data_IF_413938820009
#
_entry.id   IF_413938820009
#
_cell.length_a   1.000
_cell.length_b   1.000
_cell.length_c   1.000
_cell.angle_alpha   90.00
_cell.angle_beta   90.00
_cell.angle_gamma   90.00
#
_symmetry.space_group_name_H-M   'P 1'
#
loop_
_entity.id
_entity.type
_entity.pdbx_description
1 polymer ?
#
# COMPACT_ATOMS: atom_id res chain seq x y z
N UNK A 1 2.40 12.48 -12.62
CA UNK A 1 2.90 12.65 -11.83
C UNK A 1 4.16 11.40 -11.26
N UNK A 2 4.99 10.98 -10.57
CA UNK A 2 5.41 10.24 -10.11
C UNK A 2 5.51 10.13 -8.62
N UNK A 3 4.66 9.34 -8.27
CA UNK A 3 4.13 9.45 -6.85
C UNK A 3 4.97 8.23 -6.37
N UNK A 4 5.90 7.91 -4.95
CA UNK A 4 6.56 7.12 -4.50
C UNK A 4 5.33 7.18 -3.18
N UNK A 5 4.62 5.29 -2.57
CA UNK A 5 4.09 5.39 -1.70
C UNK A 5 5.12 5.01 -0.27
N UNK A 6 4.55 5.56 0.94
CA UNK A 6 4.76 4.86 1.96
C UNK A 6 3.95 3.70 1.87
N UNK A 7 4.44 3.06 2.73
CA UNK A 7 3.95 1.82 3.18
C UNK A 7 2.41 2.04 3.69
N UNK A 8 2.56 2.85 4.85
CA UNK A 8 1.09 3.01 5.42
C UNK A 8 -0.03 3.29 4.55
N UNK A 9 0.26 4.24 3.46
CA UNK A 9 -0.33 4.65 2.81
C UNK A 9 -0.93 3.87 1.82
N UNK A 10 -0.52 3.04 1.16
CA UNK A 10 -0.59 1.85 0.27
C UNK A 10 -1.59 1.17 1.18
N UNK A 11 -1.37 0.31 2.63
CA UNK A 11 -1.91 -0.39 3.18
C UNK A 11 -3.22 0.49 3.15
N UNK A 12 -3.59 1.16 3.90
CA UNK A 12 -4.81 2.35 3.62
C UNK A 12 -5.35 2.68 2.35
N UNK A 13 -5.01 2.64 1.15
CA UNK A 13 -5.42 2.64 -0.08
C UNK A 13 -6.37 1.16 -0.35
N UNK A 14 -5.29 -0.04 -0.34
CA UNK A 14 -5.96 -1.34 -0.82
C UNK A 14 -6.98 -2.08 0.45
N UNK A 15 -7.31 -1.52 1.63
CA UNK A 15 -8.22 -2.07 2.42
C UNK A 15 -9.52 -0.39 2.59
N UNK A 16 -9.41 0.10 1.56
CA UNK A 16 -10.42 1.47 1.78
C UNK A 16 -10.35 2.04 2.78
N UNK A 17 -9.43 2.28 3.25
CA UNK A 17 -9.91 3.10 4.99
C UNK A 17 -10.19 4.45 4.82
N UNK A 18 -10.79 4.68 5.59
CA UNK A 18 -11.25 6.15 5.80
C UNK A 18 -10.15 7.29 6.60
N UNK A 19 -8.90 6.94 6.91
CA UNK A 19 -7.92 8.18 7.46
C UNK A 19 -7.51 8.34 5.56
N UNK A 20 -7.35 7.81 5.00
CA UNK A 20 -7.01 8.17 3.31
C UNK A 20 -8.11 9.25 3.22
N UNK A 21 -7.10 10.20 2.42
CA UNK A 21 -7.32 11.68 2.79
C UNK A 21 -7.89 11.39 0.86
N UNK A 22 -9.10 11.73 0.80
CA UNK A 22 -9.93 11.46 -0.80
C UNK A 22 -8.96 12.41 -1.70
N UNK A 23 -8.40 13.89 -1.70
CA UNK A 23 -7.24 13.86 -2.31
C UNK A 23 -5.87 13.04 -2.74
N UNK A 24 -5.65 11.96 -2.00
CA UNK A 24 -4.70 11.46 -2.18
C UNK A 24 -5.26 10.29 -2.86
N UNK A 25 -6.72 10.01 -2.59
CA UNK A 25 -6.79 8.69 -2.92
C UNK A 25 -7.44 8.87 -4.79
N UNK A 26 -7.88 10.44 -5.33
CA UNK A 26 -8.06 10.48 -6.38
C UNK A 26 -6.62 10.99 -7.14
N UNK A 27 -5.04 11.36 -6.63
CA UNK A 27 -4.12 10.71 -6.91
C UNK A 27 -3.70 9.55 -7.13
N UNK A 28 -4.07 8.89 -6.21
CA UNK A 28 -3.53 7.26 -6.31
C UNK A 28 -4.40 7.15 -7.90
N UNK A 29 -5.35 7.25 -7.75
CA UNK A 29 -6.52 6.15 -8.98
C UNK A 29 -6.28 7.01 -10.55
N UNK A 30 -5.59 8.29 -10.53
CA UNK A 30 -5.29 9.53 -11.71
C UNK A 30 -4.85 8.33 -12.41
N UNK A 31 -5.10 7.52 -13.40
CA UNK A 31 -4.02 7.28 -14.49
C UNK A 31 -2.99 7.86 -15.34
N UNK A 32 -2.85 8.95 -15.20
CA UNK A 32 -1.45 10.21 -15.35
C UNK A 32 -0.61 10.47 -14.62
N UNK A 33 -0.64 9.48 -13.29
CA UNK A 33 0.30 9.49 -12.14
C UNK A 33 0.97 8.19 -12.37
N UNK A 34 2.52 8.22 -11.92
CA UNK A 34 2.55 6.82 -12.05
C UNK A 34 3.08 6.59 -10.28
N UNK A 35 2.39 5.37 -9.96
CA UNK A 35 2.46 4.86 -8.42
C UNK A 35 3.63 3.80 -8.68
N UNK A 36 4.07 4.12 -7.50
CA UNK A 36 5.64 3.58 -6.98
C UNK A 36 5.39 2.90 -6.02
N UNK A 37 5.89 1.82 -5.86
CA UNK A 37 6.35 1.42 -4.24
C UNK A 37 7.34 0.90 -4.10
N UNK A 38 8.13 0.74 -2.89
CA UNK A 38 9.62 0.74 -2.60
C UNK A 38 9.43 -0.67 -2.33
N UNK A 39 10.36 -1.50 -3.14
CA UNK A 39 10.66 -3.12 -2.82
C UNK A 39 10.60 -3.37 -0.98
N UNK A 40 11.42 -1.63 -0.18
CA UNK A 40 12.06 -2.18 0.75
C UNK A 40 10.04 -2.37 1.50
N UNK A 41 8.89 -1.34 0.72
CA UNK A 41 7.96 -1.12 2.18
C UNK A 41 7.81 -2.85 1.93
N UNK A 42 7.74 -3.71 0.85
CA UNK A 42 7.61 -5.51 0.92
C UNK A 42 7.81 -5.87 2.48
N UNK A 43 9.12 -5.38 2.54
CA UNK A 43 10.03 -6.38 3.09
C UNK A 43 9.72 -5.75 4.89
N UNK A 44 9.41 -4.73 4.76
CA UNK A 44 8.40 -4.08 6.36
C UNK A 44 7.28 -4.80 6.19
N UNK A 45 6.41 -4.67 5.63
CA UNK A 45 5.61 -5.32 5.55
C UNK A 45 5.48 -7.12 6.07
N UNK A 46 6.38 -7.39 5.14
CA UNK A 46 6.31 -9.02 5.95
C UNK A 46 7.18 -9.58 7.31
N UNK A 47 8.11 -8.45 7.86
CA UNK A 47 8.42 -8.66 9.17
C UNK A 47 7.17 -8.07 10.06
N UNK A 48 6.60 -7.10 9.73
CA UNK A 48 5.85 -6.69 10.53
C UNK A 48 4.57 -7.97 10.66
N UNK A 49 3.72 -8.82 9.28
CA UNK A 49 3.25 -9.50 9.73
C UNK A 49 3.25 -10.77 10.25
N UNK A 50 5.09 -11.20 10.10
CA UNK A 50 5.51 -12.54 10.51
C UNK A 50 5.25 -12.54 12.31
N UNK A 51 5.44 -10.94 12.77
CA UNK A 51 5.45 -10.60 13.90
C UNK A 51 4.05 -10.29 14.48
N UNK A 52 3.19 -10.57 13.77
CA UNK A 52 1.97 -10.22 14.58
C UNK A 52 1.49 -8.92 14.47
N UNK A 53 2.61 -7.73 14.28
CA UNK A 53 1.96 -6.83 14.07
C UNK A 53 1.20 -5.74 13.20
N UNK A 54 1.27 -6.49 12.43
CA UNK A 54 0.39 -5.96 11.06
C UNK A 54 -0.48 -7.19 10.44
N UNK A 55 -1.74 -7.25 10.43
CA UNK A 55 -3.02 -7.77 10.22
C UNK A 55 -3.48 -7.24 8.28
N UNK A 56 -3.34 -8.09 7.86
CA UNK A 56 -3.84 -7.94 6.44
C UNK A 56 -5.28 -8.53 6.33
N UNK A 57 -6.33 -7.77 5.77
CA UNK A 57 -7.51 -8.61 5.61
C UNK A 57 -7.52 -9.48 4.41
N UNK A 58 -6.84 -8.91 3.36
CA UNK A 58 -6.45 -9.78 1.98
C UNK A 58 -5.17 -10.78 2.85
N UNK A 59 -4.77 -11.64 1.57
CA UNK A 59 -4.12 -13.15 1.88
C UNK A 59 -2.39 -12.01 1.71
N UNK A 60 -1.67 -12.46 2.41
CA UNK A 60 -0.48 -11.16 1.95
C UNK A 60 -0.01 -11.87 0.18
N UNK A 61 0.06 -13.08 0.18
CA UNK A 61 -0.07 -14.12 -1.53
C UNK A 61 -0.59 -13.10 -2.50
N UNK A 62 -1.54 -12.06 -2.48
CA UNK A 62 -2.03 -11.62 -3.50
C UNK A 62 -1.57 -10.73 -3.49
N UNK A 63 -0.57 -9.78 -2.83
CA UNK A 63 0.65 -8.81 -3.12
C UNK A 63 1.68 -8.94 -3.45
N UNK A 64 1.80 -10.34 -3.87
CA UNK A 64 2.88 -11.07 -4.31
C UNK A 64 2.77 -11.67 -5.36
N UNK A 65 2.14 -11.28 -6.66
CA UNK A 65 2.44 -12.12 -7.78
C UNK A 65 3.60 -11.40 -8.87
N UNK A 66 4.26 -12.13 -9.24
CA UNK A 66 5.17 -12.19 -10.14
C UNK A 66 5.10 -11.44 -11.45
#
# INVERSE_FOLDING_TARGET
>A
MNLLLDTHIFLWFVNDNPQLNERLKELIENEKNRIYLSVASFWEMSIKYNLGKLRLENSYEEFIEP
#
